data_IF_020093399998
#
_entry.id   IF_020093399998
#
_cell.length_a   1.000
_cell.length_b   1.000
_cell.length_c   1.000
_cell.angle_alpha   90.00
_cell.angle_beta   90.00
_cell.angle_gamma   90.00
#
_symmetry.space_group_name_H-M   'P 1'
#
loop_
_entity.id
_entity.type
_entity.pdbx_description
1 polymer ?
#
# COMPACT_ATOMS: atom_id res chain seq x y z
N UNK A 1 1.95 -6.40 -15.08
CA UNK A 1 0.86 -6.02 -16.23
C UNK A 1 1.36 -3.92 -16.86
N UNK A 2 1.38 -3.70 -17.46
CA UNK A 2 1.04 -2.11 -17.34
C UNK A 2 0.77 -2.01 -19.03
N UNK A 3 -0.63 -1.73 -19.39
CA UNK A 3 -1.33 -0.61 -19.82
C UNK A 3 -2.58 -1.20 -19.04
N UNK A 4 -3.26 -0.33 -18.82
CA UNK A 4 -4.78 -0.26 -18.16
C UNK A 4 -5.22 0.74 -19.03
N UNK A 5 -6.78 0.54 -18.53
CA UNK A 5 -7.68 2.12 -18.71
C UNK A 5 -6.46 3.69 -18.19
N UNK A 6 -6.80 4.69 -19.14
CA UNK A 6 -6.27 6.04 -19.02
C UNK A 6 -6.61 6.83 -17.48
N UNK A 7 -7.64 6.21 -16.93
CA UNK A 7 -8.04 6.72 -15.25
C UNK A 7 -7.18 6.16 -14.89
N UNK A 8 -6.28 5.18 -14.89
CA UNK A 8 -5.62 4.44 -13.85
C UNK A 8 -3.78 4.77 -14.25
N UNK A 9 -3.63 4.75 -15.85
CA UNK A 9 -2.58 5.10 -15.90
C UNK A 9 -2.21 6.52 -16.95
N UNK A 10 -2.49 7.39 -15.95
CA UNK A 10 -2.65 9.36 -16.70
C UNK A 10 -0.75 9.59 -17.78
N UNK A 11 -0.20 8.78 -16.66
CA UNK A 11 1.43 8.99 -17.39
C UNK A 11 1.80 8.64 -18.26
N UNK A 12 0.72 7.52 -18.80
CA UNK A 12 1.50 6.49 -19.43
C UNK A 12 2.57 5.58 -19.07
N UNK A 13 2.37 5.27 -18.12
CA UNK A 13 3.53 4.08 -17.49
C UNK A 13 3.48 2.92 -18.33
N UNK A 14 4.68 2.24 -19.02
CA UNK A 14 5.21 1.61 -19.63
C UNK A 14 5.16 0.20 -18.68
N UNK A 15 5.48 -0.82 -19.18
CA UNK A 15 5.61 -1.93 -18.79
C UNK A 15 6.81 -2.15 -17.84
N UNK A 16 6.99 -2.23 -16.60
CA UNK A 16 7.98 -2.72 -15.38
C UNK A 16 8.32 -3.91 -16.17
N UNK A 17 9.94 -3.79 -15.87
CA UNK A 17 10.94 -4.82 -16.27
C UNK A 17 10.61 -6.00 -15.66
N UNK A 18 10.48 -7.26 -15.82
CA UNK A 18 10.44 -8.80 -15.11
C UNK A 18 11.20 -8.57 -13.67
N UNK A 19 12.47 -8.68 -13.51
CA UNK A 19 12.98 -8.68 -12.19
C UNK A 19 12.91 -7.31 -10.90
N UNK A 20 11.90 -6.20 -11.58
CA UNK A 20 11.37 -5.27 -10.97
C UNK A 20 10.17 -5.58 -10.00
N UNK A 21 9.33 -6.39 -11.32
CA UNK A 21 7.88 -6.56 -10.92
C UNK A 21 8.16 -7.75 -9.81
N UNK A 22 9.07 -8.85 -10.50
CA UNK A 22 8.88 -10.19 -9.46
C UNK A 22 9.93 -9.39 -8.27
N UNK A 23 10.80 -8.55 -8.15
CA UNK A 23 11.20 -8.09 -6.65
C UNK A 23 9.85 -7.72 -5.82
N UNK A 24 8.96 -6.94 -6.08
CA UNK A 24 8.34 -5.71 -5.88
C UNK A 24 7.17 -6.51 -5.31
N UNK A 25 6.86 -7.83 -6.54
CA UNK A 25 5.77 -8.69 -5.92
C UNK A 25 6.10 -9.68 -4.72
N UNK A 26 7.09 -10.30 -4.54
CA UNK A 26 7.77 -10.50 -3.08
C UNK A 26 7.64 -9.65 -2.21
N UNK A 27 8.28 -8.68 -2.16
CA UNK A 27 8.95 -8.04 -1.22
C UNK A 27 7.27 -6.93 -0.65
N UNK A 28 6.30 -7.14 -1.32
CA UNK A 28 4.83 -6.56 -0.89
C UNK A 28 3.99 -7.97 -0.13
N UNK A 29 4.58 -8.89 -1.08
CA UNK A 29 3.63 -9.90 -0.25
C UNK A 29 4.49 -10.74 1.17
N UNK A 30 5.49 -10.23 1.39
CA UNK A 30 6.62 -10.31 2.72
C UNK A 30 6.38 -9.26 3.66
N UNK A 31 5.80 -8.39 3.57
CA UNK A 31 5.42 -7.30 4.49
C UNK A 31 7.08 -6.62 4.70
N UNK A 32 7.51 -6.46 3.51
CA UNK A 32 9.09 -6.06 2.96
C UNK A 32 8.82 -4.97 2.80
N UNK A 33 8.15 -4.58 2.08
CA UNK A 33 7.75 -3.31 0.81
C UNK A 33 9.11 -2.85 0.41
N UNK A 34 10.22 -3.47 -0.16
CA UNK A 34 11.28 -3.10 -0.41
C UNK A 34 11.20 -2.46 -2.12
N UNK A 35 11.96 -1.28 -2.29
CA UNK A 35 11.62 -0.57 -3.49
C UNK A 35 12.98 -0.39 -4.23
N UNK A 36 13.33 -0.78 -5.44
CA UNK A 36 14.28 -0.56 -6.08
C UNK A 36 13.82 0.03 -7.45
N UNK A 37 13.01 1.03 -7.42
CA UNK A 37 11.97 1.74 -8.22
C UNK A 37 11.86 2.97 -7.79
N UNK A 38 11.72 4.19 -8.23
CA UNK A 38 10.92 5.38 -8.24
C UNK A 38 8.88 5.00 -8.10
N UNK A 39 8.68 5.35 -7.60
CA UNK A 39 6.88 4.84 -7.46
C UNK A 39 6.10 5.55 -8.68
N UNK A 40 6.61 7.18 -8.68
CA UNK A 40 5.93 8.10 -9.58
C UNK A 40 6.79 8.38 -10.87
N UNK A 41 7.71 7.59 -11.23
CA UNK A 41 8.19 7.19 -12.55
C UNK A 41 7.78 6.00 -13.12
N UNK A 42 7.73 4.72 -12.29
CA UNK A 42 7.83 3.04 -12.67
C UNK A 42 6.58 2.97 -12.47
N UNK A 43 5.79 3.30 -11.46
CA UNK A 43 4.40 2.26 -11.76
C UNK A 43 3.38 3.55 -11.94
N UNK A 44 2.32 3.01 -12.57
CA UNK A 44 0.80 3.41 -12.54
C UNK A 44 -0.19 3.57 -11.09
N UNK A 45 -1.42 4.40 -11.04
CA UNK A 45 -1.95 4.27 -10.25
C UNK A 45 -2.70 2.93 -9.90
N UNK A 46 -3.03 2.20 -10.73
CA UNK A 46 -3.69 0.77 -10.37
C UNK A 46 -2.37 -0.07 -10.00
N UNK A 47 -1.32 -0.10 -10.55
CA UNK A 47 -0.02 -1.20 -9.75
C UNK A 47 0.11 -0.36 -8.24
N UNK A 48 0.19 0.58 -7.86
CA UNK A 48 0.22 1.02 -6.74
C UNK A 48 -1.27 0.87 -6.14
N UNK A 49 -2.15 0.88 -6.51
CA UNK A 49 -3.71 0.53 -5.44
C UNK A 49 -3.75 -0.95 -5.61
N UNK A 50 -2.87 -1.93 -5.93
CA UNK A 50 -2.43 -3.09 -6.14
C UNK A 50 -2.29 -3.64 -5.07
N UNK A 51 -0.60 -2.74 -5.10
CA UNK A 51 0.19 -2.74 -4.03
C UNK A 51 -0.23 -2.54 -2.58
N UNK A 52 -1.11 -1.65 -2.48
CA UNK A 52 -2.40 -1.17 -1.58
C UNK A 52 -2.97 -2.40 -0.82
N UNK A 53 -3.14 -3.05 -1.63
CA UNK A 53 -4.31 -4.29 -1.49
C UNK A 53 -3.44 -5.36 -0.44
N UNK A 54 -1.87 -5.35 -1.28
CA UNK A 54 -0.70 -6.19 -0.65
C UNK A 54 -0.56 -5.75 0.75
N UNK A 55 -0.18 -4.55 1.13
CA UNK A 55 -0.30 -3.76 2.25
C UNK A 55 -1.46 -4.22 3.39
N UNK A 56 -2.23 -4.41 3.27
CA UNK A 56 -3.23 -5.12 3.83
C UNK A 56 -2.92 -6.16 4.32
N UNK A 57 -2.66 -7.34 3.23
CA UNK A 57 -3.03 -8.92 3.65
C UNK A 57 -1.73 -8.99 4.26
N UNK A 58 -0.30 -8.45 3.96
CA UNK A 58 0.48 -9.22 4.64
C UNK A 58 0.37 -9.13 6.15
N UNK A 59 0.54 -7.73 6.50
CA UNK A 59 0.49 -7.41 8.30
C UNK A 59 -0.55 -8.16 8.58
N UNK A 60 -2.29 -8.20 7.97
CA UNK A 60 -2.82 -9.21 8.83
C UNK A 60 -2.73 -10.60 9.03
N UNK A 61 -2.29 -11.33 7.57
CA UNK A 61 -1.72 -12.24 8.03
C UNK A 61 -0.55 -12.53 9.12
N UNK A 62 0.59 -11.66 9.45
CA UNK A 62 1.35 -11.83 10.92
C UNK A 62 0.36 -11.74 11.99
N UNK A 63 -0.63 -10.81 11.67
CA UNK A 63 -1.33 -10.82 13.50
C UNK A 63 -1.69 -11.68 13.56
N UNK A 64 -2.37 -13.00 12.60
CA UNK A 64 -3.32 -13.75 12.83
C UNK A 64 -2.13 -14.86 13.25
N UNK A 65 -0.92 -14.74 12.38
CA UNK A 65 -0.31 -15.95 13.16
C UNK A 65 0.01 -15.71 15.01
N UNK A 66 0.45 -14.53 14.94
CA UNK A 66 0.52 -14.40 16.54
C UNK A 66 -0.84 -14.36 17.19
N UNK A 67 -1.61 -14.06 16.87
CA UNK A 67 -3.18 -14.60 17.75
C UNK A 67 -3.29 -15.81 17.98
N UNK A 68 -2.67 -16.56 16.49
CA UNK A 68 -2.49 -18.71 17.03
C UNK A 68 -1.76 -18.66 17.89
N UNK A 69 -0.33 -18.08 18.47
CA UNK A 69 0.85 -18.14 19.08
C UNK A 69 0.54 -18.18 20.56
N UNK A 70 -0.35 -17.20 20.86
CA UNK A 70 -0.96 -16.49 22.30
C UNK A 70 -2.20 -17.60 22.51
N UNK A 71 -3.38 -18.25 21.30
CA UNK A 71 -4.13 -19.16 21.86
C UNK A 71 -3.37 -20.12 21.94
N UNK A 72 -2.55 -20.76 21.60
CA UNK A 72 -1.52 -21.77 21.80
C UNK A 72 -0.85 -21.88 22.76
N UNK A 73 -0.52 -20.95 23.82
CA UNK A 73 -0.13 -20.47 25.03
C UNK A 73 -0.93 -20.82 25.81
N UNK A 74 -2.44 -19.61 25.93
CA UNK A 74 -3.72 -19.70 26.90
C UNK A 74 -4.46 -20.48 27.09
N UNK A 75 -4.50 -21.68 26.20
CA UNK A 75 -5.53 -22.46 26.24
C UNK A 75 -5.06 -24.19 26.85
N UNK A 76 -5.76 -24.53 27.47
CA UNK A 76 -5.26 -25.62 28.24
C UNK A 76 -6.30 -27.08 27.94
N UNK A 77 -5.64 -27.83 27.40
CA UNK A 77 -6.09 -29.31 27.00
C UNK A 77 -7.17 -28.96 25.80
N UNK A 78 -6.83 -27.66 25.23
CA UNK A 78 -7.81 -27.64 23.76
C UNK A 78 -6.63 -28.44 22.59
N UNK A 79 -7.32 -29.38 22.12
CA UNK A 79 -6.69 -29.76 20.37
C UNK A 79 -6.72 -28.28 18.80
N UNK A 80 -6.92 -27.59 19.69
CA UNK A 80 -7.33 -26.37 18.44
C UNK A 80 -7.22 -24.56 18.71
N UNK A 81 -6.36 -24.30 17.95
CA UNK A 81 -5.72 -23.11 17.73
C UNK A 81 -6.72 -21.92 17.24
N UNK A 82 -7.71 -22.15 16.95
CA UNK A 82 -8.93 -21.26 16.45
C UNK A 82 -8.90 -21.69 14.73
N UNK A 83 -9.51 -20.37 13.42
CA UNK A 83 -9.59 -20.64 12.70
C UNK A 83 -8.75 -19.29 12.16
N UNK A 84 -7.58 -19.96 11.90
CA UNK A 84 -7.56 -18.65 10.60
C UNK A 84 -8.28 -17.73 9.70
N UNK A 85 -8.91 -18.22 8.98
CA UNK A 85 -10.41 -17.20 7.96
C UNK A 85 -10.64 -16.40 8.68
N UNK A 86 -11.35 -16.55 9.96
CA UNK A 86 -12.21 -15.90 11.09
C UNK A 86 -11.32 -14.80 11.74
N UNK A 87 -10.12 -14.95 12.02
CA UNK A 87 -9.26 -13.95 12.29
C UNK A 87 -8.87 -12.76 11.63
N UNK A 88 -8.35 -13.71 10.12
CA UNK A 88 -7.97 -12.72 9.02
C UNK A 88 -9.00 -11.71 8.38
N UNK A 89 -10.41 -12.82 8.54
CA UNK A 89 -11.45 -11.09 8.09
C UNK A 89 -11.76 -10.80 9.25
N UNK A 90 -11.73 -10.92 10.43
CA UNK A 90 -12.08 -9.76 11.48
C UNK A 90 -11.26 -8.77 11.62
N UNK A 91 -10.07 -8.87 11.37
CA UNK A 91 -8.86 -8.20 11.67
C UNK A 91 -8.49 -7.34 10.03
N UNK A 92 -9.12 -7.55 9.30
CA UNK A 92 -8.85 -7.04 7.90
C UNK A 92 -9.93 -6.06 8.10
N UNK A 93 -11.81 -6.38 8.30
CA UNK A 93 -12.41 -5.73 8.38
C UNK A 93 -13.14 -4.85 9.07
N UNK A 94 -12.72 -5.21 10.26
CA UNK A 94 -13.42 -4.63 11.54
C UNK A 94 -11.92 -3.77 12.67
N UNK A 95 -10.53 -4.18 12.12
CA UNK A 95 -9.86 -3.37 12.16
C UNK A 95 -9.05 -2.66 11.67
N UNK A 96 -8.02 -3.14 10.59
CA UNK A 96 -7.27 -2.65 9.53
C UNK A 96 -7.68 -1.84 8.57
N UNK A 97 -9.06 -1.98 8.04
CA UNK A 97 -9.75 -0.98 7.06
C UNK A 97 -10.11 -0.03 7.71
N UNK A 98 -10.44 -0.20 9.29
CA UNK A 98 -11.31 1.29 9.53
C UNK A 98 -10.64 2.27 9.85
N UNK A 99 -9.57 1.70 10.89
CA UNK A 99 -8.24 2.33 11.60
C UNK A 99 -7.42 3.28 10.04
N UNK A 100 -6.74 2.26 8.87
CA UNK A 100 -6.49 2.84 7.85
C UNK A 100 -7.35 3.94 6.97
N UNK A 101 -9.03 3.72 6.85
CA UNK A 101 -9.89 4.99 7.01
C UNK A 101 -9.50 6.13 7.44
N UNK A 102 -9.89 5.85 8.53
CA UNK A 102 -9.59 6.86 9.90
C UNK A 102 -8.07 7.82 9.78
N UNK A 103 -7.15 7.20 9.53
CA UNK A 103 -5.68 7.54 9.04
C UNK A 103 -5.40 8.35 7.77
N UNK A 104 -6.13 7.60 6.46
CA UNK A 104 -6.01 8.28 5.13
C UNK A 104 -7.01 9.49 5.26
N UNK A 105 -8.35 9.87 6.15
CA UNK A 105 -8.91 11.17 6.53
C UNK A 105 -7.94 11.83 7.38
N UNK A 106 -7.37 11.84 7.88
CA UNK A 106 -5.88 12.86 8.64
C UNK A 106 -5.02 13.07 7.79
N UNK A 107 -4.67 12.09 7.04
CA UNK A 107 -3.52 12.48 5.83
C UNK A 107 -3.83 13.37 4.72
N UNK A 108 -5.55 13.03 4.34
CA UNK A 108 -5.70 14.02 3.37
C UNK A 108 -6.55 15.66 4.06
N UNK A 109 -7.15 15.90 5.17
CA UNK A 109 -6.97 16.70 6.13
C UNK A 109 -5.53 17.63 6.07
N UNK A 110 -4.11 17.05 6.65
CA UNK A 110 -3.29 17.52 6.38
C UNK A 110 -2.36 18.04 5.05
N UNK A 111 -3.34 17.55 4.03
CA UNK A 111 -2.85 18.10 2.51
C UNK A 111 -2.32 16.68 1.81
N UNK A 112 -2.44 15.45 2.36
CA UNK A 112 -1.58 14.54 1.28
C UNK A 112 -2.45 14.42 0.01
N UNK A 113 -2.19 13.76 -0.97
CA UNK A 113 -2.94 13.41 -2.08
C UNK A 113 -3.66 12.38 -2.10
N UNK A 114 -4.95 12.66 -2.61
CA UNK A 114 -5.97 11.40 -2.94
C UNK A 114 -6.91 11.80 -4.14
N UNK A 115 -6.54 11.50 -5.54
CA UNK A 115 -7.37 11.66 -6.36
C UNK A 115 -6.73 10.62 -7.94
N UNK A 116 -7.31 10.83 -8.69
CA UNK A 116 -6.80 9.98 -9.75
C UNK A 116 -6.31 10.85 -11.18
N UNK A 117 -6.25 11.91 -10.72
CA UNK A 117 -5.64 13.11 -11.79
C UNK A 117 -4.45 13.03 -11.93
N UNK A 118 -4.31 12.92 -13.87
CA UNK A 118 -3.05 13.17 -14.45
C UNK A 118 -2.17 14.47 -13.66
N UNK A 119 -0.80 14.13 -13.57
CA UNK A 119 0.64 14.63 -12.90
C UNK A 119 0.10 16.73 -13.42
N UNK A 120 0.00 17.07 -12.22
CA UNK A 120 0.16 18.62 -12.43
C UNK A 120 1.71 19.06 -12.49
N UNK A 121 1.26 19.89 -14.14
CA UNK A 121 1.96 21.06 -14.72
C UNK A 121 2.00 21.87 -14.18
N UNK A 122 3.11 22.78 -13.19
CA UNK A 122 3.30 24.12 -12.69
C UNK A 122 4.24 24.83 -13.21
N UNK A 123 4.47 26.30 -13.22
CA UNK A 123 5.77 26.78 -13.68
C UNK A 123 5.78 27.32 -12.71
N UNK A 124 7.32 27.63 -12.22
CA UNK A 124 7.61 27.95 -10.79
C UNK A 124 8.30 29.15 -11.16
N UNK A 125 7.94 30.12 -9.80
CA UNK A 125 8.07 31.45 -9.79
C UNK A 125 9.68 32.08 -10.25
N UNK A 126 11.00 31.29 -10.78
CA UNK A 126 11.66 31.10 -11.80
C UNK A 126 11.33 31.07 -12.91
N UNK A 127 9.99 30.66 -13.61
CA UNK A 127 9.45 30.32 -15.47
C UNK A 127 10.13 29.34 -15.32
N UNK A 128 10.66 28.33 -14.97
CA UNK A 128 10.84 26.44 -15.14
C UNK A 128 9.64 25.87 -14.67
N UNK A 129 9.45 25.09 -15.94
CA UNK A 129 8.50 23.55 -15.56
C UNK A 129 8.81 22.33 -14.56
N UNK A 130 7.98 22.56 -13.82
CA UNK A 130 7.67 21.24 -12.65
C UNK A 130 6.73 20.56 -13.03
N UNK A 131 7.04 19.18 -13.27
CA UNK A 131 6.10 18.14 -12.96
C UNK A 131 5.68 18.07 -11.26
N UNK A 132 3.89 17.82 -10.39
CA UNK A 132 4.05 17.07 -9.38
C UNK A 132 3.07 16.02 -9.65
N UNK A 133 3.47 14.91 -9.24
CA UNK A 133 3.28 13.60 -9.05
C UNK A 133 1.74 13.81 -8.15
N UNK A 134 0.87 12.93 -8.77
CA UNK A 134 -0.65 12.99 -7.96
C UNK A 134 -0.63 11.38 -7.51
N UNK A 135 -1.87 10.94 -7.21
CA UNK A 135 -2.39 9.65 -7.18
C UNK A 135 -3.15 9.74 -5.71
N UNK A 136 -3.11 8.39 -5.42
CA UNK A 136 -4.35 7.62 -4.12
C UNK A 136 -3.11 7.20 -3.18
N UNK A 137 -2.39 9.00 -2.80
CA UNK A 137 -1.64 8.99 -1.77
C UNK A 137 -2.01 8.58 -0.56
N UNK A 138 -3.08 9.15 0.03
CA UNK A 138 -3.20 9.20 1.45
C UNK A 138 -3.52 8.11 2.08
N UNK A 139 -4.43 7.39 1.39
CA UNK A 139 -4.87 5.91 1.48
C UNK A 139 -3.59 4.53 1.38
N UNK A 140 -3.00 4.51 0.73
CA UNK A 140 -1.68 3.90 0.22
C UNK A 140 -0.89 4.31 1.80
N UNK A 141 -0.46 5.14 2.31
CA UNK A 141 0.19 6.16 2.96
C UNK A 141 -0.02 5.56 4.55
N UNK A 142 -1.59 5.79 4.98
CA UNK A 142 -2.27 5.63 6.00
C UNK A 142 -2.12 3.60 6.74
N UNK A 143 -2.53 2.81 5.42
CA UNK A 143 -1.72 1.33 5.37
C UNK A 143 -0.46 0.86 5.65
N UNK A 144 0.37 2.13 4.83
CA UNK A 144 1.75 1.77 5.13
C UNK A 144 1.89 1.74 6.44
N UNK A 145 1.75 3.18 6.91
CA UNK A 145 1.98 3.23 8.77
C UNK A 145 1.30 2.40 9.73
N UNK A 146 0.35 1.99 9.08
CA UNK A 146 -0.65 1.04 10.09
C UNK A 146 0.16 -0.31 10.61
N UNK A 147 -0.02 -0.48 9.32
CA UNK A 147 0.98 -2.28 9.10
C UNK A 147 2.09 -2.44 9.14
N UNK A 148 3.34 -1.53 9.28
CA UNK A 148 4.39 -1.42 9.56
C UNK A 148 5.25 -1.86 8.02
N UNK A 149 4.29 -1.23 6.84
CA UNK A 149 4.67 -1.51 5.62
C UNK A 149 5.86 -0.44 5.30
N UNK A 150 7.18 -1.31 5.22
CA UNK A 150 8.15 -0.27 4.33
C UNK A 150 8.00 0.81 3.02
N UNK A 151 6.88 0.34 1.85
CA UNK A 151 6.96 0.94 0.51
C UNK A 151 5.67 2.35 0.63
N UNK A 152 6.16 3.73 0.33
CA UNK A 152 5.60 4.00 -0.06
C UNK A 152 5.23 4.60 -1.21
N UNK A 153 4.57 6.03 -1.65
CA UNK A 153 3.65 6.13 -3.11
C UNK A 153 4.51 6.50 -4.21
N UNK A 154 5.54 7.27 -3.63
CA UNK A 154 6.85 8.31 -4.04
C UNK A 154 8.34 7.31 -3.84
N UNK A 155 9.34 7.70 -4.45
CA UNK A 155 10.63 7.55 -4.28
C UNK A 155 11.37 7.71 -2.91
N UNK A 156 10.88 9.13 -2.33
CA UNK A 156 11.28 9.33 -1.30
C UNK A 156 9.85 8.78 -0.37
N UNK A 157 10.26 8.19 0.71
CA UNK A 157 9.40 7.54 1.62
C UNK A 157 9.13 8.13 3.16
N UNK A 158 8.05 8.74 3.40
CA UNK A 158 7.99 9.22 4.76
C UNK A 158 8.15 8.50 6.17
#
# INVERSE_FOLDING_TARGET
MQPVLTIFNPAHMHQVPFWVNLNTSISFMTNTNWQNYSGETTLSYLSQMWLTVQQFLSPVTGICLFLAVVRGFSRHNANTIGNFWRDFVRTLLWVSIPLAVIGAIVLLALGSPENLHAYTVVRTLQGHKQVIAQGPVASMTSIMQLGDNGGGFFNMNA
#
